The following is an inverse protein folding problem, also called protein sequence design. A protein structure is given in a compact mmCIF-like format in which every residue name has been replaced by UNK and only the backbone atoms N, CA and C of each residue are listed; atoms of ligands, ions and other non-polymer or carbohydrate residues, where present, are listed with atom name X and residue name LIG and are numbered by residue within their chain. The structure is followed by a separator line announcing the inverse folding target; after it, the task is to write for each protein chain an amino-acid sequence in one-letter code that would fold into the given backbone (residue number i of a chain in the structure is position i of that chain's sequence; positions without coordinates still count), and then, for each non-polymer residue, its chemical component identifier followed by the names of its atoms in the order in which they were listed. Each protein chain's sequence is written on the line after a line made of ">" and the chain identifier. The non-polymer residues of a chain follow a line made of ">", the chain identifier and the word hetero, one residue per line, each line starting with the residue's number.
data_IF_049729459788
#
_entry.id   IF_049729459788
#
_cell.length_a   1.000
_cell.length_b   1.000
_cell.length_c   1.000
_cell.angle_alpha   90.00
_cell.angle_beta   90.00
_cell.angle_gamma   90.00
#
_symmetry.space_group_name_H-M   'P 1'
#
loop_
_entity.id
_entity.type
_entity.pdbx_description
1 polymer ?
#
# COMPACT_ATOMS: atom_id res chain seq x y z
N UNK A 1 1.54 21.25 15.36
CA UNK A 1 -0.30 21.80 14.44
C UNK A 1 0.00 21.42 12.89
N UNK A 2 0.96 21.21 12.68
CA UNK A 2 0.92 21.15 11.10
C UNK A 2 0.58 19.89 10.72
N UNK A 3 1.20 18.81 11.34
CA UNK A 3 0.87 17.31 11.63
C UNK A 3 -0.49 16.79 11.60
N UNK A 4 -1.21 17.71 12.52
CA UNK A 4 -3.01 17.55 12.40
C UNK A 4 -3.51 18.22 11.36
N UNK A 5 -2.96 19.36 10.80
CA UNK A 5 -3.46 20.00 9.74
C UNK A 5 -3.12 19.24 8.69
N UNK A 6 -2.09 18.33 8.27
CA UNK A 6 -2.02 17.57 7.23
C UNK A 6 -2.67 16.32 7.15
N UNK A 7 -2.93 15.92 8.31
CA UNK A 7 -3.90 14.59 8.24
C UNK A 7 -5.47 14.89 8.58
N UNK A 8 -6.11 16.36 8.51
CA UNK A 8 -7.16 17.07 8.44
C UNK A 8 -7.50 17.47 7.34
N UNK A 9 -6.48 17.90 6.17
CA UNK A 9 -6.40 18.32 4.71
C UNK A 9 -6.63 16.87 3.88
N UNK A 10 -5.88 16.13 4.49
CA UNK A 10 -6.34 14.73 3.41
C UNK A 10 -7.54 14.18 4.13
N UNK A 11 -8.65 14.50 3.74
CA UNK A 11 -9.88 13.81 4.12
C UNK A 11 -10.20 12.25 4.32
N UNK A 12 -10.58 11.65 5.55
CA UNK A 12 -10.39 10.34 5.83
C UNK A 12 -10.69 9.53 4.64
N UNK A 13 -10.94 10.11 3.78
CA UNK A 13 -11.35 9.30 1.96
C UNK A 13 -10.11 8.88 1.16
N UNK A 14 -9.12 9.66 1.21
CA UNK A 14 -7.75 9.41 0.30
C UNK A 14 -7.35 8.36 0.54
N UNK A 15 -6.67 7.93 1.56
CA UNK A 15 -6.08 6.95 2.28
C UNK A 15 -6.72 4.91 1.88
N UNK A 16 -8.23 6.05 1.67
CA UNK A 16 -9.05 4.49 2.02
C UNK A 16 -9.25 4.27 0.67
N UNK A 17 -8.72 5.18 -0.57
CA UNK A 17 -9.13 4.74 -2.14
C UNK A 17 -8.10 3.45 -2.14
N UNK A 18 -6.49 3.57 -1.35
CA UNK A 18 -5.28 2.51 -1.83
C UNK A 18 -5.87 1.10 -1.24
N UNK A 19 -6.64 1.06 -0.43
CA UNK A 19 -6.75 -0.43 -0.08
C UNK A 19 -7.86 -0.96 -1.68
N UNK A 20 -8.65 -0.45 -1.91
CA UNK A 20 -8.91 -1.18 -3.05
C UNK A 20 -8.31 -1.15 -4.71
N UNK A 21 -7.43 -0.29 -4.66
CA UNK A 21 -6.62 -0.19 -5.42
C UNK A 21 -5.16 -1.13 -5.73
N UNK A 22 -4.54 -1.53 -4.10
CA UNK A 22 -3.53 -2.37 -3.84
C UNK A 22 -4.06 -3.93 -4.21
N UNK A 23 -5.40 -4.40 -3.67
CA UNK A 23 -5.75 -5.47 -4.47
C UNK A 23 -6.11 -5.41 -5.90
N UNK A 24 -6.81 -4.71 -6.28
CA UNK A 24 -7.02 -4.45 -7.79
C UNK A 24 -5.23 -4.83 -8.84
N UNK A 25 -4.61 -4.44 -8.41
CA UNK A 25 -3.15 -4.23 -9.11
C UNK A 25 -2.81 -5.25 -8.82
N UNK A 26 -2.65 -5.75 -7.77
CA UNK A 26 -2.41 -6.83 -7.34
C UNK A 26 -2.82 -8.69 -7.71
N UNK A 27 -4.35 -8.60 -7.91
CA UNK A 27 -4.94 -9.48 -8.62
C UNK A 27 -4.25 -9.30 -10.30
N UNK A 28 -4.68 -8.27 -10.74
CA UNK A 28 -4.54 -8.21 -11.98
C UNK A 28 -3.18 -8.66 -12.88
N UNK A 29 -1.85 -8.48 -12.00
CA UNK A 29 -0.68 -8.51 -12.20
C UNK A 29 -0.29 -10.24 -12.08
N UNK A 30 -1.13 -10.73 -10.75
CA UNK A 30 -1.23 -11.91 -10.59
C UNK A 30 -1.28 -12.95 -11.50
N UNK A 31 -2.77 -12.25 -12.46
CA UNK A 31 -3.57 -12.93 -13.51
C UNK A 31 -3.30 -12.84 -14.47
N UNK A 32 -2.47 -11.98 -15.07
CA UNK A 32 -2.01 -11.88 -16.36
C UNK A 32 -0.80 -12.70 -16.51
N UNK A 33 -0.13 -13.27 -15.28
CA UNK A 33 1.25 -14.16 -15.50
C UNK A 33 0.51 -15.66 -15.23
N UNK A 34 -0.33 -16.13 -14.74
CA UNK A 34 -0.90 -17.35 -14.36
C UNK A 34 -2.31 -17.46 -14.58
N UNK A 35 -2.74 -18.32 -15.25
CA UNK A 35 -3.98 -19.01 -15.66
C UNK A 35 -4.59 -20.15 -14.23
N UNK A 36 -3.38 -20.36 -13.87
CA UNK A 36 -4.52 -21.56 -12.33
C UNK A 36 -4.60 -20.16 -10.94
N UNK A 37 -5.66 -20.30 -11.14
CA UNK A 37 -6.56 -19.50 -10.09
C UNK A 37 -6.10 -19.73 -8.48
N UNK A 38 -5.28 -20.88 -8.00
CA UNK A 38 -4.91 -20.68 -6.81
C UNK A 38 -3.26 -20.15 -6.96
N UNK A 39 -2.35 -20.46 -8.13
CA UNK A 39 -1.29 -19.23 -7.89
C UNK A 39 -1.90 -18.09 -7.99
N UNK A 40 -2.52 -17.41 -8.68
CA UNK A 40 -3.09 -16.02 -8.80
C UNK A 40 -3.46 -15.53 -7.06
N UNK A 41 -3.82 -16.10 -6.42
CA UNK A 41 -4.38 -15.88 -5.46
C UNK A 41 -3.13 -15.71 -4.58
N UNK A 42 -1.85 -16.89 -4.65
CA UNK A 42 -0.65 -17.01 -3.50
C UNK A 42 0.35 -15.50 -4.33
N UNK A 43 0.13 -15.54 -5.79
CA UNK A 43 0.98 -14.48 -6.15
C UNK A 43 0.47 -12.98 -5.87
N UNK A 44 -0.76 -12.82 -5.98
CA UNK A 44 -1.29 -12.12 -5.15
C UNK A 44 -1.32 -11.41 -4.14
N UNK A 45 -1.28 -12.25 -3.42
CA UNK A 45 -1.30 -11.78 -2.24
C UNK A 45 0.44 -11.56 -1.58
N UNK A 46 1.25 -12.20 -2.38
CA UNK A 46 2.50 -11.71 -2.41
C UNK A 46 2.95 -10.67 -2.66
N UNK A 47 2.25 -9.80 -3.91
CA UNK A 47 2.67 -8.83 -4.03
C UNK A 47 1.89 -7.63 -3.12
N UNK A 48 0.97 -8.13 -2.91
CA UNK A 48 0.40 -7.34 -2.00
C UNK A 48 0.80 -6.63 -0.21
N UNK A 49 1.53 -7.74 -0.60
CA UNK A 49 2.00 -8.06 0.62
C UNK A 49 3.77 -6.80 0.68
N UNK A 50 4.33 -7.27 -0.63
CA UNK A 50 5.59 -6.12 -0.74
C UNK A 50 4.93 -4.51 -0.86
N UNK A 51 4.06 -4.49 -2.08
CA UNK A 51 3.37 -2.89 -2.17
C UNK A 51 3.19 -2.17 -0.22
N UNK A 52 3.03 -3.08 -0.09
CA UNK A 52 2.16 -2.41 1.67
C UNK A 52 3.21 -2.47 2.38
N UNK A 53 4.34 -3.12 2.50
CA UNK A 53 5.64 -3.72 3.54
C UNK A 53 6.92 -2.68 2.86
N UNK A 54 6.90 -2.07 1.38
CA UNK A 54 7.89 -1.14 1.01
C UNK A 54 7.51 0.12 1.56
N UNK A 55 5.78 0.50 1.36
CA UNK A 55 5.33 1.75 1.61
C UNK A 55 5.22 2.30 3.07
N UNK A 56 5.42 1.10 4.24
CA UNK A 56 4.90 1.15 5.40
C UNK A 56 6.90 1.46 5.42
N UNK A 57 8.03 0.68 5.15
CA UNK A 57 9.27 1.36 5.10
C UNK A 57 9.51 2.46 4.96
N UNK A 58 9.33 3.04 3.71
CA UNK A 58 9.30 4.22 3.23
C UNK A 58 8.79 5.57 4.57
N UNK A 59 7.34 4.89 4.88
CA UNK A 59 6.85 5.93 6.03
C UNK A 59 7.36 5.85 7.38
N UNK A 60 7.88 4.54 7.92
CA UNK A 60 9.00 4.74 8.85
C UNK A 60 10.37 5.29 8.73
N UNK A 61 10.68 5.07 7.56
CA UNK A 61 12.25 5.93 7.17
C UNK A 61 11.81 7.95 7.67
N UNK A 62 10.78 7.98 6.97
CA UNK A 62 10.18 9.11 6.78
C UNK A 62 9.90 10.01 8.33
N UNK A 63 9.19 9.34 8.98
CA UNK A 63 9.01 9.35 10.34
C UNK A 63 10.40 9.42 11.10
N UNK A 64 10.77 8.75 10.83
CA UNK A 64 12.30 8.75 11.55
C UNK A 64 13.49 9.64 11.42
N UNK A 65 13.44 10.17 10.00
CA UNK A 65 14.02 11.25 9.92
C UNK A 65 13.39 12.81 10.29
N UNK A 66 12.39 12.66 10.31
CA UNK A 66 11.43 13.69 11.17
C UNK A 66 11.60 13.85 12.70
N UNK A 67 11.63 12.97 13.20
CA UNK A 67 11.87 12.53 14.59
C UNK A 67 13.66 12.72 15.01
N UNK A 68 14.44 13.05 13.68
CA UNK A 68 15.43 13.25 14.21
C UNK A 68 16.02 14.48 13.82
N UNK A 69 14.97 15.17 12.74
CA UNK A 69 15.14 16.67 12.29
C UNK A 69 15.06 17.88 13.42
#
# INVERSE_FOLDING_TARGET
>A
MTDFLLLASNGPHDLWYALPLIVAVSLVYAATRHEDTRLILVHAVRTLVWIVGFMAVVFVLLSLLTWLA
#
